data_IF_723456371012
#
_entry.id   IF_723456371012
#
_cell.length_a   1.000
_cell.length_b   1.000
_cell.length_c   1.000
_cell.angle_alpha   90.00
_cell.angle_beta   90.00
_cell.angle_gamma   90.00
#
_symmetry.space_group_name_H-M   'P 1'
#
loop_
_entity.id
_entity.type
_entity.pdbx_description
1 polymer ?
#
# COMPACT_ATOMS: atom_id res chain seq x y z
N UNK A 1 -20.29 6.05 7.69
CA UNK A 1 -20.05 7.48 8.09
C UNK A 1 -19.17 8.27 9.49
N UNK A 2 -18.25 7.01 10.07
CA UNK A 2 -17.77 7.84 10.68
C UNK A 2 -16.03 7.92 10.38
N UNK A 3 -15.48 7.20 9.62
CA UNK A 3 -14.15 7.83 8.97
C UNK A 3 -13.76 8.75 8.04
N UNK A 4 -15.01 8.98 7.46
CA UNK A 4 -14.84 9.76 6.53
C UNK A 4 -14.28 11.04 6.21
N UNK A 5 -14.23 11.95 7.51
CA UNK A 5 -13.85 13.21 7.75
C UNK A 5 -12.50 12.62 8.32
N UNK A 6 -12.14 11.50 8.35
CA UNK A 6 -10.57 11.25 9.05
C UNK A 6 -9.55 11.45 7.64
N UNK A 7 -10.67 10.63 6.77
CA UNK A 7 -9.94 10.13 4.92
C UNK A 7 -9.93 11.74 4.40
N UNK A 8 -10.29 12.27 4.79
CA UNK A 8 -10.37 13.79 3.83
C UNK A 8 -9.28 14.57 5.12
N UNK A 9 -9.42 14.71 6.45
CA UNK A 9 -8.01 15.16 7.06
C UNK A 9 -6.98 15.05 6.73
N UNK A 10 -6.74 13.66 6.24
CA UNK A 10 -5.17 12.91 6.41
C UNK A 10 -5.31 13.34 4.83
N UNK A 11 -6.13 13.81 3.76
CA UNK A 11 -6.14 13.65 2.37
C UNK A 11 -6.05 12.39 1.57
N UNK A 12 -6.27 11.57 1.84
CA UNK A 12 -7.38 10.43 1.23
C UNK A 12 -8.14 10.21 0.13
N UNK A 13 -8.55 11.51 0.55
CA UNK A 13 -9.39 11.99 -0.57
C UNK A 13 -9.74 13.35 -0.36
N UNK A 14 -10.00 14.03 -1.13
CA UNK A 14 -10.50 15.68 -1.73
C UNK A 14 -11.47 16.56 -1.00
N UNK A 15 -12.58 15.88 -1.23
CA UNK A 15 -13.82 16.36 -0.17
C UNK A 15 -14.83 16.04 0.09
N UNK A 16 -15.79 16.15 0.54
CA UNK A 16 -17.06 15.91 1.09
C UNK A 16 -17.96 15.71 0.04
N UNK A 17 -17.81 16.17 -1.62
CA UNK A 17 -18.65 16.16 -2.02
C UNK A 17 -19.05 14.54 -3.19
N UNK A 18 -18.51 13.61 -2.84
CA UNK A 18 -19.00 12.52 -2.82
C UNK A 18 -18.86 11.26 -2.61
N UNK A 19 -20.35 10.92 -2.34
CA UNK A 19 -20.75 9.33 -1.87
C UNK A 19 -20.09 8.18 -2.31
N UNK A 20 -19.88 7.37 -1.80
CA UNK A 20 -19.31 6.35 -2.06
C UNK A 20 -20.00 5.85 -3.45
N UNK A 21 -19.60 5.76 -4.54
CA UNK A 21 -20.45 5.31 -5.66
C UNK A 21 -20.06 3.50 -6.07
N UNK A 22 -18.98 3.02 -5.41
CA UNK A 22 -18.77 1.77 -5.58
C UNK A 22 -17.80 0.93 -4.71
N UNK A 23 -17.73 -0.53 -4.41
CA UNK A 23 -16.89 -0.93 -3.32
C UNK A 23 -16.69 -2.11 -4.28
N UNK A 24 -15.81 -2.44 -4.98
CA UNK A 24 -15.23 -3.25 -5.83
C UNK A 24 -14.38 -4.33 -4.86
N UNK A 25 -14.57 -5.56 -5.07
CA UNK A 25 -13.72 -6.33 -4.24
C UNK A 25 -12.47 -6.40 -5.10
N UNK A 26 -11.25 -6.07 -4.75
CA UNK A 26 -9.97 -6.77 -5.40
C UNK A 26 -9.80 -8.32 -5.46
N UNK A 27 -9.53 -9.22 -6.43
CA UNK A 27 -10.00 -10.22 -6.62
C UNK A 27 -8.64 -11.70 -5.50
N UNK A 28 -8.58 -10.96 -4.72
CA UNK A 28 -7.77 -11.81 -3.09
C UNK A 28 -8.73 -12.69 -2.60
N UNK A 29 -8.32 -14.03 -1.87
CA UNK A 29 -8.88 -14.88 -0.99
C UNK A 29 -9.90 -14.53 -0.14
N UNK A 30 -10.62 -14.49 0.56
CA UNK A 30 -11.57 -14.27 1.70
C UNK A 30 -10.71 -14.50 3.14
N UNK A 31 -10.24 -13.44 3.47
CA UNK A 31 -9.65 -13.51 4.76
C UNK A 31 -10.96 -13.20 6.19
N UNK A 32 -10.66 -14.35 6.94
CA UNK A 32 -11.64 -14.07 8.47
C UNK A 32 -12.72 -13.91 8.02
N UNK A 33 -13.50 -15.46 7.38
CA UNK A 33 -14.73 -14.99 7.56
C UNK A 33 -15.63 -14.34 6.20
N UNK A 34 -15.28 -14.21 5.49
CA UNK A 34 -15.83 -13.98 4.23
C UNK A 34 -15.61 -11.77 3.64
N UNK A 35 -14.73 -11.55 4.56
CA UNK A 35 -14.25 -10.23 4.16
C UNK A 35 -13.44 -9.87 3.08
N UNK A 36 -13.41 -9.11 2.14
CA UNK A 36 -12.46 -8.45 1.22
C UNK A 36 -12.16 -7.46 1.30
N UNK A 37 -10.82 -7.03 0.87
CA UNK A 37 -10.16 -5.69 0.39
C UNK A 37 -11.05 -5.30 -0.97
N UNK A 38 -11.83 -3.82 -0.35
CA UNK A 38 -11.97 -3.30 -1.50
C UNK A 38 -11.66 -1.42 -1.58
N UNK A 39 -12.22 -1.45 -3.11
CA UNK A 39 -12.05 0.27 -3.89
C UNK A 39 -12.21 1.09 -3.29
N UNK A 40 -12.71 1.37 -2.85
CA UNK A 40 -13.67 2.50 -2.58
C UNK A 40 -13.88 3.64 -3.77
N UNK A 41 -14.75 4.05 -4.75
CA UNK A 41 -14.43 5.49 -5.46
C UNK A 41 -15.57 6.40 -4.89
N UNK A 42 -15.28 7.49 -5.27
CA UNK A 42 -15.88 8.40 -5.16
C UNK A 42 -16.18 9.32 -6.21
N UNK A 43 -17.10 10.46 -6.31
CA UNK A 43 -18.40 10.72 -7.25
C UNK A 43 -17.32 11.30 -8.42
N UNK A 44 -15.97 11.95 -7.03
CA UNK A 44 -15.31 13.21 -8.00
C UNK A 44 -13.68 11.99 -8.57
N UNK A 45 -13.67 10.67 -8.75
CA UNK A 45 -13.14 10.31 -8.64
C UNK A 45 -11.69 9.86 -7.93
N UNK A 46 -11.79 10.18 -6.66
CA UNK A 46 -11.07 9.61 -6.00
C UNK A 46 -11.05 8.38 -5.23
N UNK A 47 -10.30 7.54 -4.84
CA UNK A 47 -10.03 6.56 -4.34
C UNK A 47 -9.19 6.21 -3.14
N UNK A 48 -10.48 5.17 -2.38
CA UNK A 48 -9.23 4.66 -0.86
C UNK A 48 -9.56 3.09 -1.38
N UNK A 49 -8.25 2.28 -0.69
CA UNK A 49 -8.48 0.74 -0.27
C UNK A 49 -8.97 0.74 1.11
N UNK A 50 -10.25 0.00 1.55
CA UNK A 50 -10.42 -0.51 2.83
C UNK A 50 -9.99 -1.70 2.94
N UNK A 51 -9.23 -2.10 3.57
CA UNK A 51 -8.66 -3.59 4.43
C UNK A 51 -9.50 -4.10 5.63
N UNK A 52 -10.11 -5.20 5.86
CA UNK A 52 -10.86 -5.93 7.05
C UNK A 52 -10.00 -6.58 7.58
N UNK A 53 -8.68 -5.51 8.15
CA UNK A 53 -7.31 -6.35 8.38
C UNK A 53 -6.58 -5.06 9.40
N UNK A 54 -5.57 -5.33 10.37
CA UNK A 54 -4.64 -4.36 10.88
C UNK A 54 -4.00 -3.70 9.49
N UNK A 55 -3.87 -2.75 9.43
CA UNK A 55 -3.06 -2.01 8.38
C UNK A 55 -1.22 -1.49 8.92
N UNK A 56 -1.50 -1.98 10.57
CA UNK A 56 0.00 -1.47 10.95
C UNK A 56 1.50 -1.96 10.75
N UNK A 57 1.69 -3.34 9.10
CA UNK A 57 2.59 -2.94 8.57
C UNK A 57 2.57 -1.98 7.60
N UNK A 58 1.86 -1.70 6.92
CA UNK A 58 1.76 -0.11 6.14
C UNK A 58 2.51 0.69 7.11
N UNK A 59 2.49 1.57 8.53
CA UNK A 59 2.70 2.64 9.19
C UNK A 59 4.57 1.94 9.49
N UNK A 60 4.42 0.50 9.84
CA UNK A 60 5.89 0.19 10.40
C UNK A 60 6.39 0.56 8.29
N UNK A 61 6.32 -0.08 7.64
CA UNK A 61 6.92 0.02 6.32
C UNK A 61 7.13 1.45 5.97
N UNK A 62 6.20 2.08 5.92
CA UNK A 62 6.27 3.38 5.65
C UNK A 62 7.34 4.51 6.46
N UNK A 63 7.45 4.44 8.03
CA UNK A 63 8.66 4.84 8.90
C UNK A 63 9.56 4.37 8.22
N UNK A 64 9.93 2.82 7.91
CA UNK A 64 11.46 2.52 7.42
C UNK A 64 11.79 2.74 6.39
N UNK A 65 10.60 2.98 5.25
CA UNK A 65 11.08 4.18 3.91
C UNK A 65 11.43 5.40 4.02
N UNK A 66 10.93 5.93 4.97
CA UNK A 66 11.24 7.14 5.51
C UNK A 66 13.03 7.54 5.76
N UNK A 67 13.62 6.60 6.79
CA UNK A 67 14.70 6.27 6.79
C UNK A 67 15.57 5.94 5.72
N UNK A 68 15.15 4.97 4.51
CA UNK A 68 16.49 4.51 3.66
C UNK A 68 16.10 5.95 2.79
N UNK A 69 15.06 6.95 2.61
CA UNK A 69 15.10 8.17 1.41
C UNK A 69 15.44 9.08 2.41
N UNK A 70 15.72 9.15 3.79
CA UNK A 70 16.68 10.51 4.21
C UNK A 70 18.17 10.15 4.32
N UNK A 71 18.10 8.69 4.28
CA UNK A 71 19.89 8.42 4.39
C UNK A 71 20.53 8.66 3.01
N UNK A 72 19.73 8.44 2.05
CA UNK A 72 20.35 8.77 0.76
C UNK A 72 21.45 7.89 0.30
N UNK A 73 21.24 6.44 0.40
CA UNK A 73 21.74 5.69 0.14
C UNK A 73 21.60 5.02 -1.32
N UNK A 74 20.35 5.51 -2.03
CA UNK A 74 20.30 5.41 -3.39
C UNK A 74 19.36 6.91 -4.47
N UNK A 75 19.88 6.53 -5.67
CA UNK A 75 19.26 7.95 -6.48
C UNK A 75 18.20 8.37 -6.18
N UNK A 76 17.26 7.28 -6.46
CA UNK A 76 15.52 7.42 -6.41
C UNK A 76 15.37 6.76 -5.38
N UNK A 77 13.90 7.65 -4.71
CA UNK A 77 13.50 7.43 -3.16
C UNK A 77 12.59 6.33 -4.02
N UNK A 78 12.41 5.45 -2.46
CA UNK A 78 11.30 4.60 -2.34
C UNK A 78 10.21 4.67 -2.02
N UNK A 79 8.84 4.60 -2.76
CA UNK A 79 7.61 4.41 -2.21
C UNK A 79 6.45 3.48 -1.12
N UNK A 80 6.15 4.26 -0.51
CA UNK A 80 5.38 3.31 0.38
C UNK A 80 4.14 3.97 0.09
N UNK A 81 2.56 3.38 0.31
CA UNK A 81 1.26 4.23 0.24
C UNK A 81 1.11 4.42 1.71
N UNK A 82 0.18 5.49 1.83
CA UNK A 82 -0.48 6.09 3.53
C UNK A 82 -1.12 5.32 4.19
N UNK A 83 -1.18 4.98 5.43
CA UNK A 83 -2.54 4.32 5.78
C UNK A 83 -2.83 4.83 6.66
N UNK A 84 -3.96 4.78 6.98
CA UNK A 84 -5.16 5.16 8.45
C UNK A 84 -5.43 3.85 9.00
N UNK A 85 -4.64 3.23 9.62
CA UNK A 85 -4.41 2.23 10.69
C UNK A 85 -5.94 2.06 11.81
N UNK A 86 -6.88 1.10 12.21
CA UNK A 86 -7.68 1.14 12.91
C UNK A 86 -7.74 -0.14 13.47
N UNK A 87 -8.43 -0.87 14.54
CA UNK A 87 -8.09 -1.65 15.68
C UNK A 87 -8.42 -3.05 14.83
N UNK A 88 -9.36 -3.14 13.44
CA UNK A 88 -9.54 -4.35 13.28
C UNK A 88 -10.01 -4.37 11.41
N UNK A 89 -9.34 -3.21 10.86
CA UNK A 89 -9.45 -2.38 9.96
C UNK A 89 -8.41 -1.41 9.05
N UNK A 90 -8.58 -1.12 8.11
CA UNK A 90 -7.45 0.27 7.65
C UNK A 90 -8.28 0.48 6.87
N UNK A 91 -7.21 1.93 6.24
CA UNK A 91 -7.49 2.45 5.03
C UNK A 91 -6.40 2.75 4.53
N UNK A 92 -6.11 2.56 2.83
CA UNK A 92 -4.53 2.48 2.32
C UNK A 92 -4.85 3.51 0.87
N UNK A 93 -3.97 4.25 0.87
CA UNK A 93 -3.93 4.93 -0.25
C UNK A 93 -4.03 3.82 -1.42
N UNK A 94 -4.61 4.16 -2.31
CA UNK A 94 -5.00 4.09 -3.85
C UNK A 94 -3.60 4.46 -4.58
N UNK A 95 -3.04 3.41 -4.94
CA UNK A 95 -2.14 3.88 -5.98
C UNK A 95 -2.25 3.58 -7.11
N UNK A 96 -2.41 4.67 -8.56
CA UNK A 96 -2.52 4.32 -9.56
C UNK A 96 -1.33 3.48 -10.70
N UNK A 97 -2.22 2.31 -11.08
CA UNK A 97 -1.29 1.86 -12.42
C UNK A 97 -0.49 3.25 -13.34
N UNK A 98 0.79 3.07 -13.68
CA UNK A 98 1.07 4.10 -14.66
C UNK A 98 0.04 3.90 -16.27
N UNK A 99 -0.15 4.67 -16.52
CA UNK A 99 -0.68 4.83 -18.11
C UNK A 99 -0.12 4.49 -19.12
N UNK A 100 0.88 4.88 -19.20
CA UNK A 100 1.94 5.29 -19.61
C UNK A 100 3.49 4.23 -19.38
N UNK A 101 4.67 4.38 -20.21
CA UNK A 101 5.62 3.36 -20.06
C UNK A 101 6.54 4.23 -18.88
N UNK A 102 7.39 3.36 -17.94
CA UNK A 102 8.48 3.94 -16.89
C UNK A 102 9.56 4.51 -16.95
N UNK A 103 10.02 4.95 -16.75
CA UNK A 103 12.15 5.08 -17.17
C UNK A 103 12.25 3.93 -16.09
N UNK A 104 12.89 3.14 -17.03
CA UNK A 104 13.24 1.73 -16.94
C UNK A 104 14.35 1.65 -16.13
N UNK A 105 15.32 2.64 -16.40
CA UNK A 105 16.17 2.93 -15.47
C UNK A 105 16.14 3.04 -13.96
N UNK A 106 15.72 3.81 -13.49
CA UNK A 106 15.05 4.50 -12.84
C UNK A 106 14.11 3.27 -11.71
N UNK A 107 13.24 2.38 -12.71
CA UNK A 107 12.48 1.85 -11.87
C UNK A 107 12.94 0.28 -11.82
N UNK A 108 13.99 -0.13 -12.29
CA UNK A 108 15.12 -1.44 -11.88
C UNK A 108 15.33 -1.13 -11.09
N UNK A 109 16.82 0.01 -10.56
CA UNK A 109 17.29 0.68 -9.38
C UNK A 109 16.29 0.58 -8.37
N UNK A 110 15.16 1.32 -8.20
CA UNK A 110 14.10 1.26 -7.27
C UNK A 110 13.30 -0.22 -7.08
N UNK A 111 13.60 -1.22 -8.13
CA UNK A 111 12.72 -2.49 -8.26
C UNK A 111 13.51 -3.49 -6.97
N UNK A 112 15.13 -3.32 -7.17
CA UNK A 112 16.33 -4.31 -6.57
C UNK A 112 16.37 -3.82 -5.18
N UNK A 113 16.00 -2.18 -5.04
CA UNK A 113 16.14 -1.81 -3.70
C UNK A 113 14.77 -2.07 -2.89
N UNK A 114 13.85 -1.95 -3.67
CA UNK A 114 12.25 -2.87 -3.03
C UNK A 114 12.53 -4.11 -2.60
N UNK A 115 13.14 -4.84 -3.26
CA UNK A 115 13.05 -6.23 -3.79
C UNK A 115 14.08 -6.68 -1.78
N UNK A 116 15.56 -5.55 -1.96
CA UNK A 116 16.60 -5.81 -1.00
C UNK A 116 15.89 -5.10 0.54
N UNK A 117 14.70 -4.69 0.61
CA UNK A 117 14.17 -3.79 1.80
C UNK A 117 12.76 -5.13 1.87
N UNK A 118 12.16 -5.61 1.32
CA UNK A 118 11.38 -6.68 1.57
C UNK A 118 12.29 -8.06 1.76
N UNK A 119 13.43 -8.47 0.93
CA UNK A 119 14.18 -9.66 1.79
C UNK A 119 14.79 -9.58 3.30
N UNK A 120 15.42 -7.86 3.51
CA UNK A 120 16.04 -7.37 4.92
C UNK A 120 14.91 -7.33 6.23
N UNK A 121 13.50 -7.37 5.99
CA UNK A 121 12.26 -7.08 6.57
C UNK A 121 11.83 -8.45 6.86
N UNK A 122 12.01 -9.60 5.78
CA UNK A 122 11.73 -11.30 5.99
C UNK A 122 10.73 -11.07 5.94
N UNK A 123 9.82 -10.78 4.52
CA UNK A 123 8.78 -10.94 3.77
C UNK A 123 8.88 -12.35 2.96
N UNK A 124 7.42 -13.14 3.54
CA UNK A 124 7.52 -14.25 2.92
C UNK A 124 6.85 -14.64 2.13
N UNK A 125 5.76 -13.56 0.89
CA UNK A 125 4.71 -13.58 0.19
C UNK A 125 5.15 -12.64 -0.75
N UNK A 126 5.83 -11.86 -1.48
CA UNK A 126 5.91 -11.00 -2.19
C UNK A 126 6.16 -11.42 -3.50
N UNK A 127 4.66 -11.31 -4.92
CA UNK A 127 4.86 -11.45 -5.87
C UNK A 127 4.36 -10.00 -6.81
N UNK A 128 4.56 -10.61 -8.18
CA UNK A 128 4.22 -9.34 -8.98
C UNK A 128 3.36 -8.49 -8.45
N UNK A 129 1.69 -9.51 -8.49
CA UNK A 129 0.81 -8.55 -8.13
C UNK A 129 0.79 -7.51 -7.10
N UNK A 130 1.94 -7.78 -5.98
CA UNK A 130 1.86 -7.23 -4.89
C UNK A 130 2.28 -5.65 -5.28
N UNK A 131 2.65 -5.53 -6.27
CA UNK A 131 3.56 -4.38 -6.88
C UNK A 131 2.63 -3.18 -8.04
N UNK A 132 2.21 -2.23 -7.32
CA UNK A 132 2.07 -1.76 -8.75
C UNK A 132 3.06 -1.04 -8.73
N UNK A 133 3.09 -1.04 -10.74
CA UNK A 133 4.13 -0.05 -11.49
C UNK A 133 3.11 1.36 -11.37
N UNK A 134 3.91 2.22 -10.61
CA UNK A 134 3.40 3.86 -10.44
C UNK A 134 4.11 4.61 -11.44
N UNK A 135 3.31 5.65 -11.76
CA UNK A 135 4.59 6.64 -12.48
C UNK A 135 5.54 7.07 -12.02
N UNK A 136 5.75 6.79 -10.67
CA UNK A 136 6.98 7.25 -9.50
C UNK A 136 7.95 6.70 -9.39
N UNK A 137 7.41 4.69 -10.06
CA UNK A 137 8.27 3.45 -9.90
C UNK A 137 7.46 2.94 -9.00
N UNK A 138 8.28 1.57 -8.98
CA UNK A 138 7.16 0.55 -8.10
C UNK A 138 6.72 0.85 -6.25
N UNK A 139 5.72 0.34 -6.31
CA UNK A 139 4.87 0.49 -4.92
C UNK A 139 4.40 -0.57 -4.56
N UNK A 140 5.23 -1.67 -3.53
CA UNK A 140 4.70 -2.78 -2.77
C UNK A 140 3.19 -1.87 -1.58
N UNK A 141 2.11 -2.96 -2.53
CA UNK A 141 0.85 -2.83 -1.98
C UNK A 141 0.08 -3.77 -1.13
N UNK A 142 0.59 -4.79 -1.19
CA UNK A 142 0.30 -5.82 0.02
C UNK A 142 1.34 -6.11 0.85
N UNK A 143 1.12 -5.47 2.35
CA UNK A 143 2.46 -5.70 3.62
C UNK A 143 2.35 -6.45 4.22
N UNK A 144 1.18 -7.51 4.20
CA UNK A 144 0.57 -8.16 5.66
C UNK A 144 2.15 -9.11 5.70
N UNK A 145 2.81 -9.76 4.67
CA UNK A 145 3.65 -10.69 5.27
C UNK A 145 5.17 -10.04 5.21
N UNK A 146 5.26 -8.94 5.92
CA UNK A 146 6.38 -8.39 5.94
C UNK A 146 6.88 -8.55 7.40
N UNK A 147 7.96 -8.75 7.95
CA UNK A 147 8.47 -8.34 9.53
C UNK A 147 7.63 -9.71 9.96
N UNK A 148 7.27 -10.52 9.74
CA UNK A 148 6.82 -12.29 9.96
C UNK A 148 7.75 -12.64 11.08
N UNK A 149 7.24 -12.79 12.38
CA UNK A 149 8.27 -14.33 13.39
C UNK A 149 8.23 -15.23 12.15
N UNK A 150 9.62 -15.86 11.78
CA UNK A 150 9.94 -16.64 11.06
C UNK A 150 9.68 -17.96 11.84
N UNK A 151 8.74 -18.81 12.01
CA UNK A 151 8.85 -19.81 12.65
C UNK A 151 9.91 -20.69 11.63
N UNK A 152 11.06 -20.34 12.69
CA UNK A 152 12.43 -21.81 12.75
C UNK A 152 11.50 -22.62 13.26
N UNK A 153 11.45 -23.91 12.16
CA UNK A 153 11.10 -25.10 12.66
C UNK A 153 12.60 -25.74 12.61
N UNK A 154 12.93 -25.35 13.82
CA UNK A 154 14.44 -26.35 14.47
C UNK A 154 13.98 -27.67 15.35
#
# INVERSE_FOLDING_TARGET
>A
MSDERQLIAEGFVSALASEAVAADSMGGDPHNGGSRVLTVSYSNGDKVMYKPRDCGAYDFYHGFIRIINESKFQPFPLLSPKSLTKLDYGWVEYIPTAAHAVDLSSYEIQMGSVLAVCHALGSSDMHMDNIIVSVYGPVPIDLETIAQNRSLFL
#
